data_IF_163340104021
#
_entry.id   IF_163340104021
#
_cell.length_a   1.000
_cell.length_b   1.000
_cell.length_c   1.000
_cell.angle_alpha   90.00
_cell.angle_beta   90.00
_cell.angle_gamma   90.00
#
_symmetry.space_group_name_H-M   'P 1'
#
loop_
_entity.id
_entity.type
_entity.pdbx_description
1 polymer ?
#
# COMPACT_ATOMS: atom_id res chain seq x y z
N UNK A 1 6.51 -2.50 31.20
CA UNK A 1 6.55 -2.80 30.40
C UNK A 1 6.11 -1.29 29.31
N UNK A 2 7.38 -0.87 28.47
CA UNK A 2 6.81 -0.12 27.42
C UNK A 2 6.00 -0.74 26.49
N UNK A 3 5.15 -0.10 26.10
CA UNK A 3 3.89 0.00 24.89
C UNK A 3 5.06 0.06 23.97
N UNK A 4 5.92 -1.01 22.55
CA UNK A 4 6.00 -0.85 21.53
C UNK A 4 4.91 0.24 20.15
N UNK A 5 5.17 0.93 20.30
CA UNK A 5 4.15 1.28 19.06
C UNK A 5 4.57 1.68 17.84
N UNK A 6 4.53 1.08 16.56
CA UNK A 6 4.92 1.49 15.32
C UNK A 6 4.07 2.16 14.29
N UNK A 7 4.58 2.71 13.40
CA UNK A 7 3.56 2.97 12.25
C UNK A 7 3.94 3.22 10.59
N UNK A 8 3.51 2.88 10.08
CA UNK A 8 4.01 3.84 8.59
C UNK A 8 2.60 4.14 8.26
N UNK A 9 2.99 4.99 6.82
CA UNK A 9 2.16 5.32 5.91
C UNK A 9 1.42 4.42 4.79
N UNK A 10 0.10 5.01 4.72
CA UNK A 10 -0.74 3.81 3.93
C UNK A 10 -1.55 4.76 3.00
N UNK A 11 -2.60 4.46 2.16
CA UNK A 11 -3.43 4.77 1.86
C UNK A 11 -4.79 3.65 1.15
N UNK A 12 -6.01 4.68 1.13
CA UNK A 12 -6.96 3.92 0.46
C UNK A 12 -7.92 4.47 -0.42
N UNK A 13 -7.93 4.12 -1.64
CA UNK A 13 -9.07 4.74 -2.83
C UNK A 13 -10.28 5.12 -2.34
N UNK A 14 -10.62 6.42 -2.47
CA UNK A 14 -11.72 7.23 -2.45
C UNK A 14 -12.51 8.02 -3.45
N UNK A 15 -12.94 6.94 -4.34
CA UNK A 15 -13.36 7.70 -5.94
C UNK A 15 -11.94 7.04 -6.83
N UNK A 16 -11.59 8.84 -6.81
CA UNK A 16 -10.68 8.78 -7.83
C UNK A 16 -9.23 9.11 -6.92
N UNK A 17 -9.29 9.21 -5.76
CA UNK A 17 -8.16 9.98 -5.38
C UNK A 17 -7.45 9.27 -3.99
N UNK A 18 -6.53 8.67 -3.63
CA UNK A 18 -5.95 8.41 -2.50
C UNK A 18 -6.31 8.77 -1.22
N UNK A 19 -6.86 8.20 0.05
CA UNK A 19 -6.61 8.66 1.05
C UNK A 19 -5.56 8.65 2.29
N UNK A 20 -4.86 9.23 2.77
CA UNK A 20 -3.62 9.44 3.49
C UNK A 20 -4.52 8.00 4.81
N UNK A 21 -3.93 7.19 5.11
CA UNK A 21 -4.26 6.56 6.15
C UNK A 21 -2.89 5.79 7.07
N UNK A 22 -2.72 6.40 8.03
CA UNK A 22 -1.46 5.70 9.20
C UNK A 22 -2.30 4.37 9.72
N UNK A 23 -0.92 3.65 9.43
CA UNK A 23 -1.02 2.36 10.04
C UNK A 23 -0.37 2.32 11.65
N UNK A 24 -1.22 2.11 12.66
CA UNK A 24 -0.34 1.94 13.71
C UNK A 24 -0.62 0.85 14.12
N UNK A 25 0.77 -0.10 14.60
CA UNK A 25 0.93 -1.30 15.45
C UNK A 25 1.02 -0.81 17.01
N UNK A 26 0.34 -1.70 17.52
CA UNK A 26 0.85 -1.88 19.38
C UNK A 26 1.37 -3.47 19.50
N UNK A 27 1.92 -4.05 20.43
CA UNK A 27 2.23 -5.37 20.66
C UNK A 27 2.20 -4.83 22.04
N UNK A 28 1.04 -5.90 22.56
CA UNK A 28 0.82 -5.73 24.43
C UNK A 28 1.10 -7.22 24.58
N UNK A 29 1.16 -7.49 26.16
CA UNK A 29 1.14 -8.88 26.50
C UNK A 29 -0.91 -9.06 26.88
N UNK A 30 -1.12 -10.27 26.08
CA UNK A 30 -2.85 -10.76 26.07
C UNK A 30 -2.45 -12.00 25.45
N UNK A 31 -3.91 -11.93 24.88
CA UNK A 31 -4.25 -13.43 23.38
C UNK A 31 -3.47 -13.09 22.85
N UNK A 32 -2.80 -14.13 21.79
CA UNK A 32 -2.31 -13.62 20.70
C UNK A 32 -3.27 -13.76 19.64
N UNK A 33 -3.25 -12.53 18.85
CA UNK A 33 -4.26 -12.53 17.37
C UNK A 33 -3.71 -11.06 16.83
N UNK A 34 -4.60 -10.89 15.96
CA UNK A 34 -4.19 -9.32 15.25
C UNK A 34 -5.92 -8.63 15.53
N UNK A 35 -6.15 -7.50 16.27
CA UNK A 35 -7.17 -6.73 16.26
C UNK A 35 -7.13 -5.66 15.55
N UNK A 36 -8.42 -5.37 14.83
CA UNK A 36 -8.01 -4.23 13.85
C UNK A 36 -9.35 -2.93 14.44
N UNK A 37 -8.93 -1.86 14.59
CA UNK A 37 -9.59 -0.75 14.72
C UNK A 37 -9.76 0.74 13.74
N UNK A 38 -10.55 1.09 13.30
CA UNK A 38 -10.59 2.62 12.49
C UNK A 38 -11.15 2.51 11.40
N UNK A 39 -12.44 1.66 11.80
CA UNK A 39 -13.38 1.58 10.78
C UNK A 39 -13.10 0.31 9.36
N UNK A 40 -12.06 -0.45 9.68
CA UNK A 40 -11.92 -1.48 8.66
C UNK A 40 -13.14 -1.46 7.95
N UNK A 41 -13.41 -2.01 6.45
CA UNK A 41 -14.05 -3.05 5.75
C UNK A 41 -14.21 -4.56 6.32
N UNK A 42 -15.17 -5.53 5.66
CA UNK A 42 -14.93 -6.85 5.92
C UNK A 42 -13.43 -7.74 4.98
N UNK A 43 -13.30 -7.08 4.06
CA UNK A 43 -12.01 -7.22 2.92
C UNK A 43 -10.83 -6.62 3.86
N UNK A 44 -10.55 -5.80 4.55
CA UNK A 44 -9.81 -5.61 5.11
C UNK A 44 -9.86 -6.15 6.63
N UNK A 45 -11.10 -6.99 7.26
CA UNK A 45 -11.29 -7.37 8.62
C UNK A 45 -10.47 -9.04 8.00
N UNK A 46 -10.47 -9.49 6.59
CA UNK A 46 -10.39 -10.71 6.33
C UNK A 46 -8.72 -10.98 5.83
N UNK A 47 -7.99 -9.75 5.78
CA UNK A 47 -6.89 -9.71 5.82
C UNK A 47 -5.88 -10.16 6.53
N UNK A 48 -6.09 -10.53 7.59
CA UNK A 48 -5.43 -10.90 9.05
C UNK A 48 -5.38 -12.07 9.14
N UNK A 49 -6.20 -13.07 8.18
CA UNK A 49 -5.41 -14.27 7.64
C UNK A 49 -4.65 -14.76 6.86
N UNK A 50 -4.80 -13.16 5.66
CA UNK A 50 -3.24 -13.39 4.78
C UNK A 50 -2.38 -13.01 5.37
N UNK A 51 -1.98 -11.94 6.09
CA UNK A 51 -1.18 -11.43 6.63
C UNK A 51 -0.38 -12.70 7.56
N UNK A 52 -1.18 -13.19 8.15
CA UNK A 52 -0.71 -14.71 9.04
C UNK A 52 0.05 -15.60 8.32
N UNK A 53 -0.68 -15.84 7.33
CA UNK A 53 -0.43 -17.12 6.26
C UNK A 53 0.94 -16.23 6.21
N UNK A 54 1.22 -15.33 5.19
CA UNK A 54 2.07 -14.51 4.28
C UNK A 54 3.50 -14.96 4.78
N UNK A 55 3.18 -14.24 6.12
CA UNK A 55 4.34 -13.69 6.90
C UNK A 55 5.07 -15.19 7.50
N UNK A 56 4.22 -16.16 7.81
CA UNK A 56 4.92 -17.94 8.29
C UNK A 56 5.65 -17.88 6.69
N UNK A 57 5.02 -17.87 5.74
CA UNK A 57 5.50 -18.45 4.42
C UNK A 57 6.77 -17.50 3.86
N UNK A 58 6.78 -16.26 4.42
CA UNK A 58 8.14 -15.46 3.86
C UNK A 58 9.35 -15.83 5.33
N UNK A 59 9.22 -16.86 6.07
CA UNK A 59 9.95 -17.13 7.01
C UNK A 59 9.96 -16.44 8.60
N UNK A 60 9.07 -15.24 8.59
CA UNK A 60 8.91 -14.48 9.78
C UNK A 60 8.03 -15.22 10.99
N UNK A 61 8.12 -14.79 12.16
CA UNK A 61 7.32 -15.86 13.25
C UNK A 61 6.05 -14.73 13.51
N UNK A 62 5.18 -15.45 13.87
CA UNK A 62 4.05 -14.06 14.29
C UNK A 62 4.16 -13.79 15.76
N UNK A 63 4.29 -12.50 16.26
CA UNK A 63 4.60 -12.33 17.33
C UNK A 63 2.90 -13.01 18.32
N UNK A 64 3.93 -13.25 19.62
CA UNK A 64 3.36 -14.45 20.66
C UNK A 64 2.21 -13.28 21.53
N UNK A 65 2.13 -12.07 21.01
CA UNK A 65 1.64 -11.03 21.33
C UNK A 65 -0.07 -10.64 21.03
N UNK A 66 -0.54 -10.17 21.62
CA UNK A 66 -1.72 -9.45 21.42
C UNK A 66 -1.31 -8.16 20.24
N UNK A 67 -1.63 -8.18 19.03
CA UNK A 67 -1.83 -7.51 18.11
C UNK A 67 -2.65 -5.85 18.25
N UNK A 68 -2.87 -5.03 18.19
CA UNK A 68 -3.14 -4.18 18.32
C UNK A 68 -2.86 -2.98 16.63
N UNK A 69 -3.70 -3.29 15.41
CA UNK A 69 -3.53 -2.32 14.58
C UNK A 69 -4.96 -1.45 14.58
N UNK A 70 -4.20 -0.46 14.47
CA UNK A 70 -4.96 1.42 14.52
C UNK A 70 -5.33 1.85 13.07
N UNK A 71 -6.13 1.53 12.41
CA UNK A 71 -5.88 2.41 11.04
C UNK A 71 -6.50 3.96 10.70
N UNK A 72 -5.72 4.73 11.24
CA UNK A 72 -5.87 6.47 11.41
C UNK A 72 -6.35 7.26 10.03
N UNK A 73 -6.74 7.93 9.67
CA UNK A 73 -7.95 8.64 10.96
C UNK A 73 -9.39 7.70 11.11
N UNK A 74 -10.04 7.65 12.32
CA UNK A 74 -10.93 6.42 12.83
C UNK A 74 -12.60 6.98 12.05
N UNK A 75 -12.72 8.09 11.01
CA UNK A 75 -13.65 9.20 10.59
C UNK A 75 -13.86 8.51 9.39
N UNK A 76 -12.60 7.92 8.57
CA UNK A 76 -12.82 7.26 7.51
C UNK A 76 -12.94 5.63 7.29
N UNK A 77 -13.81 5.03 6.26
CA UNK A 77 -13.92 3.58 6.30
C UNK A 77 -12.48 3.00 5.26
N UNK A 78 -11.75 2.46 5.42
CA UNK A 78 -10.93 1.78 5.01
C UNK A 78 -11.69 0.99 4.17
N UNK A 79 -10.81 0.51 2.87
CA UNK A 79 -11.51 -0.31 2.00
C UNK A 79 -10.80 -0.82 0.94
N UNK A 80 -10.65 -2.00 0.45
CA UNK A 80 -9.55 -2.77 -0.85
C UNK A 80 -8.29 -3.75 0.08
N UNK A 81 -7.97 -3.97 -0.80
CA UNK A 81 -6.75 -5.36 0.05
C UNK A 81 -5.36 -4.64 0.18
N UNK A 82 -5.06 -3.41 0.04
CA UNK A 82 -3.93 -2.72 -0.24
C UNK A 82 -3.55 -2.60 1.06
N UNK A 83 -3.87 -2.78 1.89
CA UNK A 83 -3.43 -2.32 3.71
C UNK A 83 -2.81 -3.50 3.83
N UNK A 84 -2.73 -4.89 3.40
CA UNK A 84 -1.98 -5.90 3.63
C UNK A 84 -0.54 -6.07 3.79
N UNK A 85 0.19 -5.58 2.85
CA UNK A 85 1.65 -4.90 2.93
C UNK A 85 1.96 -3.86 4.32
N UNK A 86 1.31 -3.12 4.21
CA UNK A 86 2.15 -1.92 5.48
C UNK A 86 1.17 -2.37 6.67
N UNK A 87 0.12 -3.14 6.90
CA UNK A 87 0.18 -3.81 8.36
C UNK A 87 1.02 -4.71 8.55
N UNK A 88 1.59 -5.91 7.04
CA UNK A 88 2.40 -6.98 8.31
C UNK A 88 4.09 -6.05 8.29
N UNK A 89 4.49 -5.06 7.53
CA UNK A 89 5.92 -4.39 7.83
C UNK A 89 5.67 -3.51 8.99
N UNK A 90 4.33 -2.95 9.42
CA UNK A 90 4.29 -2.41 10.64
C UNK A 90 4.61 -3.70 12.16
N UNK A 91 3.62 -4.53 11.78
CA UNK A 91 3.68 -5.58 12.69
C UNK A 91 5.58 -6.06 12.71
N UNK A 92 5.87 -6.24 11.64
CA UNK A 92 7.52 -7.48 11.50
C UNK A 92 8.15 -6.00 12.25
N UNK A 93 8.29 -4.24 11.94
CA UNK A 93 9.13 -3.61 12.71
C UNK A 93 8.82 -3.54 13.56
N UNK A 94 7.60 -3.51 14.12
CA UNK A 94 7.34 -3.61 15.65
C UNK A 94 7.56 -4.44 17.00
N UNK A 95 8.36 -5.82 16.11
CA UNK A 95 8.04 -7.33 16.68
C UNK A 95 9.63 -7.00 16.30
N UNK A 96 10.18 -6.40 16.23
CA UNK A 96 12.11 -5.79 15.45
C UNK A 96 12.04 -7.15 14.59
N UNK A 97 11.74 -8.05 13.75
CA UNK A 97 12.27 -8.61 13.21
C UNK A 97 12.46 -8.62 11.51
N UNK A 98 12.09 -7.13 11.55
CA UNK A 98 13.02 -6.06 10.09
C UNK A 98 13.71 -4.61 10.92
N UNK A 99 14.28 -4.31 10.16
CA UNK A 99 15.08 -2.88 10.29
C UNK A 99 13.93 -1.62 10.00
N UNK A 100 13.88 -0.91 11.13
CA UNK A 100 12.95 0.16 10.90
C UNK A 100 13.25 1.33 9.95
N UNK A 101 14.39 1.02 9.37
CA UNK A 101 15.12 2.51 8.48
C UNK A 101 14.52 2.56 7.31
N UNK A 102 14.37 4.13 7.23
CA UNK A 102 13.84 4.25 5.86
C UNK A 102 11.96 4.15 6.02
N UNK A 103 11.18 3.39 6.77
CA UNK A 103 9.92 2.96 6.65
C UNK A 103 8.55 4.12 6.79
N UNK A 104 9.67 5.60 7.70
CA UNK A 104 8.59 6.43 7.61
C UNK A 104 8.84 7.70 6.53
N UNK A 105 9.18 7.52 5.56
CA UNK A 105 9.81 7.87 3.97
C UNK A 105 9.09 7.14 2.99
N UNK A 106 8.34 6.34 3.20
CA UNK A 106 7.56 5.73 2.44
C UNK A 106 6.31 5.66 2.40
N UNK A 107 4.77 5.77 1.22
CA UNK A 107 3.49 5.40 1.23
C UNK A 107 3.70 3.94 1.16
N UNK A 108 3.17 3.13 1.52
CA UNK A 108 3.40 1.62 1.36
C UNK A 108 1.88 1.39 0.66
N UNK A 109 1.88 0.08 0.26
CA UNK A 109 0.32 -0.66 -0.23
C UNK A 109 0.54 -1.61 -1.19
N UNK A 110 0.00 -2.67 -0.46
CA UNK A 110 0.38 -4.00 -1.83
C UNK A 110 -0.97 -4.97 -0.45
N UNK A 111 -1.11 -5.74 -1.33
CA UNK A 111 -1.93 -6.86 -1.13
C UNK A 111 -1.07 -8.28 -0.92
N UNK A 112 -1.17 -9.10 -0.19
CA UNK A 112 -0.26 -10.07 0.42
C UNK A 112 -0.75 -11.59 -0.67
N UNK A 113 -0.09 -12.65 -0.98
CA UNK A 113 -0.63 -14.32 -1.53
C UNK A 113 -0.14 -14.72 -0.16
N UNK A 114 -1.06 -15.72 0.15
CA UNK A 114 -0.67 -16.42 1.31
C UNK A 114 1.09 -17.38 0.99
N UNK A 115 1.11 -17.24 0.18
CA UNK A 115 2.89 -17.51 -0.05
C UNK A 115 3.61 -16.40 0.14
N UNK A 116 3.25 -15.28 0.65
CA UNK A 116 4.13 -14.43 1.02
C UNK A 116 4.41 -13.13 -0.03
N UNK A 117 4.00 -13.65 -1.69
CA UNK A 117 3.96 -12.52 -2.86
C UNK A 117 3.48 -11.53 -2.33
N UNK A 118 4.11 -10.26 -2.88
CA UNK A 118 3.28 -9.11 -2.76
C UNK A 118 2.82 -8.71 -4.51
N UNK A 119 1.53 -8.31 -4.24
CA UNK A 119 0.55 -8.41 -5.56
C UNK A 119 -0.04 -6.57 -5.44
N UNK A 120 0.13 -5.98 -6.88
CA UNK A 120 -0.06 -4.79 -7.19
C UNK A 120 -1.41 -4.26 -6.37
N UNK A 121 -1.47 -3.12 -6.35
CA UNK A 121 -2.75 -2.20 -6.33
C UNK A 121 -3.20 -1.92 -7.18
N UNK A 122 -5.02 -1.77 -7.17
CA UNK A 122 -5.54 -0.78 -7.99
C UNK A 122 -5.32 0.77 -7.94
N UNK A 123 -5.45 1.50 -8.96
CA UNK A 123 -5.19 2.60 -8.76
C UNK A 123 -4.33 3.21 -8.59
N UNK A 124 -2.87 2.56 -8.56
CA UNK A 124 -1.64 3.05 -8.63
C UNK A 124 -1.04 4.53 -8.76
N UNK A 125 -1.82 4.94 -9.79
CA UNK A 125 -1.76 6.62 -10.05
C UNK A 125 -1.51 7.64 -9.15
N UNK A 126 -2.91 7.22 -8.53
CA UNK A 126 -3.47 8.10 -7.51
C UNK A 126 -2.23 8.03 -6.12
N UNK A 127 -2.12 6.90 -5.66
CA UNK A 127 -0.98 6.70 -4.48
C UNK A 127 0.20 7.07 -5.17
N UNK A 128 0.62 7.26 -6.10
CA UNK A 128 2.05 8.02 -6.65
C UNK A 128 1.73 9.85 -6.19
N UNK A 129 0.44 10.18 -6.75
CA UNK A 129 0.12 11.27 -6.84
C UNK A 129 0.08 11.69 -4.98
N UNK A 130 -0.54 10.98 -4.98
CA UNK A 130 -0.33 11.09 -3.20
C UNK A 130 0.73 11.06 -2.49
N UNK A 131 1.86 10.26 -2.68
CA UNK A 131 2.98 10.02 -2.69
C UNK A 131 3.94 11.56 -2.77
N UNK A 132 3.72 11.97 -4.06
CA UNK A 132 4.58 12.88 -4.56
C UNK A 132 3.74 13.95 -3.86
N UNK A 133 2.62 14.55 -3.12
CA UNK A 133 2.25 15.92 -2.71
C UNK A 133 2.86 15.31 -1.22
N UNK A 134 2.84 13.85 -0.14
CA UNK A 134 3.30 13.90 0.78
C UNK A 134 4.97 13.40 0.89
N UNK A 135 5.50 14.16 -0.59
CA UNK A 135 7.23 13.93 -0.49
C UNK A 135 7.82 12.83 -0.10
N UNK A 136 6.85 11.24 -0.24
CA UNK A 136 7.45 10.24 0.12
C UNK A 136 7.19 9.85 -1.62
N UNK A 137 8.06 8.21 -1.25
CA UNK A 137 8.41 7.50 -1.76
C UNK A 137 7.29 6.10 -2.31
N UNK A 138 6.81 5.86 -3.02
CA UNK A 138 5.74 4.79 -3.50
C UNK A 138 5.66 3.84 -3.72
N UNK A 139 5.64 2.67 -2.64
CA UNK A 139 6.16 1.49 -2.41
C UNK A 139 5.10 0.29 -2.55
N UNK A 140 4.94 -0.64 -3.32
CA UNK A 140 3.92 -1.21 -3.80
C UNK A 140 4.12 -2.92 -4.17
N UNK A 141 3.49 -3.95 -4.39
CA UNK A 141 3.33 -5.44 -5.23
C UNK A 141 3.91 -4.57 -7.01
N UNK A 142 4.61 -5.18 -7.68
CA UNK A 142 5.28 -5.38 -8.66
C UNK A 142 3.78 -5.30 -9.64
N UNK A 143 4.22 -3.97 -10.53
CA UNK A 143 3.10 -3.70 -11.69
C UNK A 143 3.32 -3.90 -13.07
N UNK A 144 2.82 -4.97 -14.02
CA UNK A 144 3.12 -4.95 -15.29
C UNK A 144 2.40 -3.84 -16.10
N UNK A 145 1.69 -3.04 -15.25
CA UNK A 145 0.90 -1.78 -15.63
C UNK A 145 1.46 -0.31 -15.16
N UNK A 146 2.82 -0.28 -14.58
CA UNK A 146 3.18 0.59 -13.80
C UNK A 146 3.25 1.97 -15.32
N UNK A 147 2.80 3.21 -14.65
CA UNK A 147 2.89 4.19 -15.18
C UNK A 147 3.81 5.25 -14.35
N UNK A 148 5.27 5.16 -14.79
CA UNK A 148 6.05 6.58 -14.14
C UNK A 148 5.21 7.98 -13.58
N UNK A 149 5.11 8.58 -13.13
CA UNK A 149 5.48 9.91 -12.33
C UNK A 149 5.98 10.52 -12.50
N UNK A 150 6.16 11.79 -13.11
CA UNK A 150 7.54 12.69 -12.30
C UNK A 150 6.97 13.28 -11.13
N UNK A 151 8.30 12.98 -10.27
CA UNK A 151 8.31 14.01 -9.16
C UNK A 151 7.64 13.16 -8.04
N UNK A 152 7.78 11.47 -8.48
CA UNK A 152 8.08 10.54 -7.33
C UNK A 152 8.70 9.35 -7.63
N UNK A 153 9.25 8.89 -6.26
CA UNK A 153 10.26 7.40 -6.55
C UNK A 153 9.53 6.32 -6.48
N UNK A 154 9.09 5.27 -7.29
CA UNK A 154 8.36 4.48 -7.08
C UNK A 154 9.44 3.32 -7.32
N UNK A 155 8.98 2.53 -5.86
CA UNK A 155 9.66 0.98 -6.21
C UNK A 155 8.52 -0.40 -5.74
N UNK A 156 9.02 -1.47 -5.83
CA UNK A 156 7.97 -2.68 -5.80
C UNK A 156 8.77 -3.10 -4.68
N UNK A 157 7.89 -4.48 -4.03
CA UNK A 157 8.83 -5.48 -3.40
C UNK A 157 8.07 -6.79 -4.11
N UNK A 158 8.59 -8.08 -4.49
CA UNK A 158 8.23 -9.14 -5.26
C UNK A 158 7.35 -10.12 -4.17
N UNK A 159 7.81 -10.13 -2.90
CA UNK A 159 8.20 -10.87 -1.81
C UNK A 159 8.46 -11.02 -0.33
N UNK A 160 7.44 -10.57 0.35
CA UNK A 160 8.08 -10.06 2.03
C UNK A 160 8.97 -10.56 2.76
N UNK A 161 9.54 -11.83 2.22
CA UNK A 161 10.99 -12.45 2.97
C UNK A 161 11.97 -11.08 2.56
N UNK A 162 11.73 -10.30 1.96
CA UNK A 162 12.62 -9.68 1.19
C UNK A 162 13.09 -8.42 2.24
N UNK A 163 12.12 -7.94 3.49
CA UNK A 163 12.41 -7.39 3.81
C UNK A 163 13.16 -7.62 5.06
N UNK A 164 13.44 -8.87 4.96
CA UNK A 164 14.33 -9.20 6.73
C UNK A 164 15.94 -8.29 6.76
N UNK A 165 16.04 -8.01 5.18
CA UNK A 165 17.41 -7.14 5.55
C UNK A 165 16.73 -5.70 5.55
N UNK A 166 15.47 -5.19 5.63
CA UNK A 166 15.52 -3.84 5.65
C UNK A 166 14.77 -3.40 4.12
N UNK A 167 13.93 -1.89 4.33
CA UNK A 167 13.14 -1.94 3.46
C UNK A 167 14.87 -0.81 1.87
N UNK A 168 15.84 -0.77 2.10
CA UNK A 168 16.97 -0.56 1.14
C UNK A 168 17.01 -1.33 0.46
N UNK A 169 17.75 -2.82 1.30
CA UNK A 169 17.58 -3.62 0.04
C UNK A 169 16.60 -4.57 -0.46
N UNK A 170 15.25 -4.81 0.55
CA UNK A 170 14.11 -5.38 -0.51
C UNK A 170 13.23 -4.99 -1.12
N UNK A 171 13.66 -2.97 -1.52
CA UNK A 171 12.93 -1.85 -2.65
C UNK A 171 13.62 -2.84 -4.32
N UNK A 172 13.02 -2.76 -5.16
CA UNK A 172 13.51 -2.45 -6.65
C UNK A 172 12.78 -1.49 -7.26
N UNK A 173 13.98 -0.78 -7.82
CA UNK A 173 12.74 0.33 -8.53
C UNK A 173 12.64 -0.15 -9.86
N UNK A 174 11.25 0.60 -10.55
CA UNK A 174 11.32 0.29 -12.34
C UNK A 174 12.25 0.87 -13.14
N UNK A 175 13.00 0.30 -13.58
CA UNK A 175 14.19 0.60 -14.61
C UNK A 175 13.19 1.41 -15.41
N UNK A 176 14.07 3.29 -15.61
CA UNK A 176 13.81 3.98 -15.99
C UNK A 176 13.76 3.61 -17.57
N UNK A 177 12.55 2.95 -18.35
CA UNK A 177 12.31 3.28 -19.28
C UNK A 177 12.39 4.37 -19.93
N UNK A 178 13.69 5.09 -21.01
CA UNK A 178 14.02 5.96 -20.98
C UNK A 178 12.10 6.39 -21.78
N UNK A 179 12.03 8.02 -21.21
CA UNK A 179 10.90 7.99 -21.80
C UNK A 179 10.37 7.81 -23.18
N UNK A 180 9.74 6.74 -22.89
CA UNK A 180 8.23 6.47 -23.78
C UNK A 180 7.45 8.01 -23.98
N UNK A 181 7.92 9.15 -24.33
CA UNK A 181 6.72 10.24 -24.89
C UNK A 181 5.86 9.15 -25.56
N UNK A 182 4.89 8.87 -24.75
CA UNK A 182 3.69 8.56 -24.99
C UNK A 182 2.94 9.85 -25.75
N UNK A 183 3.32 9.87 -27.16
CA UNK A 183 2.65 10.90 -28.29
C UNK A 183 1.46 10.16 -28.03
N UNK A 184 0.52 10.48 -27.27
CA UNK A 184 -0.90 10.24 -26.88
C UNK A 184 -1.74 10.95 -27.96
N UNK A 185 -1.75 10.69 -29.29
CA UNK A 185 -2.60 10.73 -30.33
C UNK A 185 -4.21 10.51 -29.77
N UNK A 186 -5.09 11.13 -29.42
CA UNK A 186 -5.82 10.61 -29.25
C UNK A 186 -6.82 10.05 -30.67
N UNK A 187 -6.99 8.76 -30.70
CA UNK A 187 -7.46 7.97 -31.85
C UNK A 187 -9.03 7.94 -32.00
N UNK A 188 -9.74 8.97 -31.03
CA UNK A 188 -10.94 9.52 -30.67
C UNK A 188 -11.17 10.69 -30.28
N UNK A 189 -11.55 11.69 -30.90
CA UNK A 189 -12.11 13.12 -30.62
C UNK A 189 -13.78 13.13 -30.36
N UNK A 190 -14.35 14.13 -29.32
CA UNK A 190 -15.64 14.11 -29.19
C UNK A 190 -16.49 14.20 -30.06
N UNK A 191 -15.65 14.45 -31.23
CA UNK A 191 -16.49 14.82 -32.14
C UNK A 191 -16.98 13.64 -33.33
N UNK A 192 -15.94 12.46 -33.16
CA UNK A 192 -16.27 11.10 -33.34
C UNK A 192 -17.69 10.62 -32.81
N UNK A 193 -17.58 10.80 -31.67
CA UNK A 193 -19.52 10.72 -30.73
C UNK A 193 -20.12 10.27 -31.32
N UNK A 194 -21.10 9.94 -32.22
CA UNK A 194 -22.43 10.38 -32.54
C UNK A 194 -23.49 10.22 -31.32
N UNK A 195 -23.93 11.81 -31.70
CA UNK A 195 -25.03 11.78 -30.72
C UNK A 195 -24.35 12.12 -29.76
N UNK A 196 -25.38 12.24 -28.29
CA UNK A 196 -24.85 13.23 -26.97
C UNK A 196 -25.11 14.69 -26.92
N UNK A 197 -25.47 15.48 -27.41
CA UNK A 197 -25.37 16.78 -28.10
C UNK A 197 -25.44 17.63 -26.82
N UNK A 198 -26.13 17.74 -25.66
CA UNK A 198 -26.24 18.12 -24.62
C UNK A 198 -25.15 17.85 -23.93
N UNK A 199 -24.64 17.13 -24.10
CA UNK A 199 -23.29 16.03 -23.02
C UNK A 199 -21.89 16.71 -23.44
N UNK A 200 -21.94 16.99 -25.12
CA UNK A 200 -20.78 17.77 -26.05
C UNK A 200 -20.55 19.11 -25.26
N UNK A 201 -21.66 19.68 -25.25
CA UNK A 201 -21.76 21.07 -24.93
C UNK A 201 -21.35 21.64 -23.50
N UNK A 202 -21.57 20.62 -22.72
CA UNK A 202 -21.34 20.67 -21.16
C UNK A 202 -19.60 20.40 -20.62
N UNK A 203 -18.83 20.07 -21.98
CA UNK A 203 -17.72 19.59 -21.74
C UNK A 203 -16.80 20.36 -22.77
N UNK A 204 -17.41 21.66 -23.92
CA UNK A 204 -16.44 22.57 -24.62
C UNK A 204 -16.84 23.72 -23.38
#
# INVERSE_FOLDING_TARGET
MAFETFAVHAACIRGVEAIPVTVEVSLAGGVPGIQMLGIPSMEVMESRGRIRCAMRSAGFEIPRSGITVNLAPGDIRKTGSGFDLPIAIAVLAADGQIPRDNLDRCLIAGELGLDGTVLPVKGEVAFQLLARDMGLSFIAGRSDQHVPLAGVDCGFIDHLSQLARGMGDAVRHYLDSEGVEATFEPELDYADVLGQEVAKRGMA
#
